data_IF_368124890162
#
_entry.id   IF_368124890162
#
_cell.length_a   1.000
_cell.length_b   1.000
_cell.length_c   1.000
_cell.angle_alpha   90.00
_cell.angle_beta   90.00
_cell.angle_gamma   90.00
#
_symmetry.space_group_name_H-M   'P 1'
#
loop_
_entity.id
_entity.type
_entity.pdbx_description
1 polymer ?
#
# COMPACT_ATOMS: atom_id res chain seq x y z
N UNK A 1 0.33 -48.16 27.67
CA UNK A 1 0.92 -48.56 27.43
C UNK A 1 2.10 -47.14 27.66
N UNK A 2 2.40 -46.72 28.71
CA UNK A 2 3.45 -45.32 28.54
C UNK A 2 4.94 -45.73 28.37
N UNK A 3 5.41 -44.56 27.55
CA UNK A 3 6.41 -44.39 28.28
C UNK A 3 7.27 -43.15 27.39
N UNK A 4 7.72 -42.29 28.58
CA UNK A 4 8.63 -41.25 29.08
C UNK A 4 9.49 -41.27 28.53
N UNK A 5 10.71 -40.48 27.73
CA UNK A 5 11.97 -40.16 28.21
C UNK A 5 12.30 -38.91 28.03
N UNK A 6 12.40 -37.93 28.93
CA UNK A 6 13.41 -37.47 29.42
C UNK A 6 14.53 -36.57 28.49
N UNK A 7 14.73 -35.30 28.76
CA UNK A 7 15.76 -34.07 29.47
C UNK A 7 17.34 -34.30 28.58
N UNK A 8 17.65 -33.48 28.16
CA UNK A 8 18.81 -32.82 28.80
C UNK A 8 19.25 -31.37 28.09
N UNK A 9 19.59 -30.80 29.46
CA UNK A 9 20.08 -29.43 29.16
C UNK A 9 21.72 -29.48 29.26
N UNK A 10 21.71 -28.16 28.52
CA UNK A 10 23.29 -28.18 28.34
C UNK A 10 23.65 -26.81 28.00
N UNK A 11 24.00 -25.68 29.36
CA UNK A 11 24.73 -24.71 29.77
C UNK A 11 26.11 -24.84 29.58
N UNK A 12 26.94 -23.70 28.22
CA UNK A 12 27.95 -23.32 28.99
C UNK A 12 28.01 -21.91 28.78
N UNK A 13 28.52 -21.40 29.53
CA UNK A 13 29.32 -20.05 30.28
C UNK A 13 30.78 -20.40 29.63
N UNK A 14 31.26 -19.12 29.05
CA UNK A 14 32.57 -18.65 28.58
C UNK A 14 32.56 -17.47 28.81
N UNK A 15 33.43 -16.98 30.16
CA UNK A 15 33.47 -15.38 30.48
C UNK A 15 35.48 -15.52 29.86
N UNK A 16 35.79 -14.48 29.25
CA UNK A 16 37.06 -13.91 29.06
C UNK A 16 37.37 -12.99 29.17
N UNK A 17 37.94 -12.11 30.24
CA UNK A 17 38.73 -11.05 30.43
C UNK A 17 39.68 -10.75 30.00
N UNK A 18 39.82 -9.69 29.76
CA UNK A 18 41.47 -8.65 29.11
C UNK A 18 41.81 -8.14 29.67
N UNK A 19 42.62 -7.67 30.29
CA UNK A 19 42.92 -6.00 30.93
C UNK A 19 44.12 -5.84 30.02
N UNK A 20 44.43 -4.36 29.61
CA UNK A 20 45.68 -4.19 29.29
C UNK A 20 45.97 -2.23 29.44
N UNK A 21 46.52 -2.05 30.89
CA UNK A 21 46.52 -0.42 30.99
C UNK A 21 48.04 0.04 30.26
N UNK A 22 48.26 1.37 30.51
CA UNK A 22 48.87 2.29 30.56
C UNK A 22 49.29 3.27 29.67
N UNK A 23 50.34 3.97 29.11
CA UNK A 23 50.57 4.77 30.31
C UNK A 23 50.58 6.66 29.18
N UNK A 24 50.30 7.99 30.29
CA UNK A 24 51.45 8.69 30.73
C UNK A 24 51.96 9.48 29.45
N UNK A 25 51.63 10.94 29.59
CA UNK A 25 52.42 12.57 29.05
C UNK A 25 51.66 13.06 28.77
N UNK A 26 51.58 14.32 29.67
CA UNK A 26 52.02 15.76 30.41
C UNK A 26 52.77 16.58 29.49
N UNK A 27 52.43 17.74 29.94
CA UNK A 27 52.71 19.28 30.00
C UNK A 27 52.37 20.20 29.18
N UNK A 28 51.52 21.40 29.32
CA UNK A 28 52.02 22.26 29.89
C UNK A 28 52.37 23.56 29.30
N UNK A 29 51.24 24.05 29.25
CA UNK A 29 51.36 25.44 29.50
C UNK A 29 52.13 26.80 28.62
N UNK A 30 51.64 27.94 28.27
CA UNK A 30 51.95 29.21 28.95
C UNK A 30 51.10 30.51 27.53
N UNK A 31 49.95 30.95 28.91
CA UNK A 31 49.99 32.70 28.59
C UNK A 31 50.49 33.64 27.59
N UNK A 32 49.85 34.16 26.53
CA UNK A 32 50.29 35.68 27.11
C UNK A 32 49.57 36.62 26.42
N UNK A 33 48.74 37.93 27.26
CA UNK A 33 48.11 38.85 26.98
C UNK A 33 48.42 39.55 25.91
N UNK A 34 47.42 40.68 25.55
CA UNK A 34 47.81 42.12 25.51
C UNK A 34 47.94 42.50 23.96
N UNK A 35 46.98 43.37 22.79
CA UNK A 35 46.35 44.57 23.63
C UNK A 35 45.55 45.39 22.78
N UNK A 36 44.43 46.11 22.64
CA UNK A 36 44.02 47.16 22.01
C UNK A 36 44.13 47.48 20.48
N UNK A 37 43.70 48.17 19.68
CA UNK A 37 42.65 49.15 19.43
C UNK A 37 41.94 49.29 18.53
N UNK A 38 40.37 50.16 18.64
CA UNK A 38 39.68 50.75 17.48
C UNK A 38 39.95 51.00 16.33
N UNK A 39 39.37 50.78 15.38
CA UNK A 39 39.11 51.96 14.81
C UNK A 39 37.32 51.52 14.04
N UNK A 40 36.76 52.89 13.91
CA UNK A 40 35.03 52.51 13.07
C UNK A 40 35.02 52.65 11.94
N UNK A 41 33.68 52.42 11.30
CA UNK A 41 32.72 52.76 10.07
C UNK A 41 33.08 51.98 8.52
N UNK A 42 32.20 50.71 8.72
CA UNK A 42 31.40 51.96 7.52
C UNK A 42 29.80 50.47 7.32
N UNK A 43 28.86 51.17 7.37
CA UNK A 43 27.44 50.43 6.84
C UNK A 43 27.56 50.18 5.58
N UNK A 44 26.85 48.63 5.12
CA UNK A 44 26.62 48.25 4.02
C UNK A 44 25.69 47.45 4.55
N UNK A 45 24.29 47.50 4.44
CA UNK A 45 23.30 46.58 4.27
C UNK A 45 23.29 45.60 3.16
N UNK A 46 23.18 43.98 3.83
CA UNK A 46 23.26 43.26 2.40
C UNK A 46 22.36 42.44 3.39
N UNK A 47 20.89 42.45 2.20
CA UNK A 47 19.68 41.80 2.70
C UNK A 47 20.34 40.26 2.44
N UNK A 48 20.45 39.63 3.58
CA UNK A 48 20.87 38.54 3.78
C UNK A 48 18.95 37.93 3.71
N UNK A 49 18.73 37.24 3.25
CA UNK A 49 17.53 36.22 2.72
C UNK A 49 17.53 35.32 3.54
N UNK A 50 16.83 35.11 4.40
CA UNK A 50 16.88 33.99 5.65
C UNK A 50 16.18 32.72 5.26
N UNK A 51 17.37 32.13 4.44
CA UNK A 51 17.05 30.56 3.99
C UNK A 51 17.03 29.45 5.38
N UNK A 52 15.97 30.09 6.03
CA UNK A 52 15.46 28.81 7.17
C UNK A 52 15.54 27.91 6.32
N UNK A 53 16.33 26.99 6.24
CA UNK A 53 16.38 25.24 6.00
C UNK A 53 15.08 25.21 7.64
N UNK A 54 14.41 24.67 7.46
CA UNK A 54 13.14 23.81 8.22
C UNK A 54 13.54 22.56 8.24
N UNK A 55 14.62 22.26 9.09
CA UNK A 55 14.44 21.01 9.49
C UNK A 55 13.96 20.77 11.06
N UNK A 56 12.40 21.10 10.32
CA UNK A 56 11.53 20.49 11.38
C UNK A 56 11.19 19.01 10.89
N UNK A 57 11.05 18.25 12.11
CA UNK A 57 10.26 16.71 12.40
C UNK A 57 9.29 17.27 11.08
N UNK A 58 9.51 15.74 10.49
CA UNK A 58 8.29 15.51 9.21
C UNK A 58 7.10 14.99 9.90
N UNK A 59 5.60 15.86 9.28
CA UNK A 59 4.54 14.80 9.64
C UNK A 59 4.58 13.78 9.05
N UNK A 60 4.27 12.78 9.75
CA UNK A 60 3.89 11.85 9.06
C UNK A 60 2.10 11.70 8.73
N UNK A 61 1.74 10.68 7.95
CA UNK A 61 0.29 10.32 7.26
C UNK A 61 0.25 8.86 6.88
N UNK A 62 -0.59 8.79 7.34
CA UNK A 62 -0.54 7.06 7.33
C UNK A 62 -1.78 6.55 6.65
N UNK A 63 -1.09 5.73 5.37
CA UNK A 63 -2.16 5.44 3.82
C UNK A 63 -2.69 4.15 4.15
N UNK A 64 -3.62 3.51 3.97
CA UNK A 64 -3.74 1.87 3.60
C UNK A 64 -4.57 2.71 2.15
N UNK A 65 -3.77 1.68 1.49
CA UNK A 65 -4.21 1.50 0.14
C UNK A 65 -4.75 -0.52 -0.25
N UNK A 66 -5.28 -0.37 -1.67
CA UNK A 66 -5.58 -1.48 -1.89
C UNK A 66 -4.10 -1.94 -2.57
N UNK A 67 -3.69 -3.31 -2.61
CA UNK A 67 -2.77 -3.59 -3.16
C UNK A 67 -2.47 -3.32 -4.59
N UNK A 68 -3.73 -3.13 -5.84
CA UNK A 68 -3.86 -2.88 -6.70
C UNK A 68 -3.61 -1.22 -6.93
N UNK A 69 -3.57 -0.59 -6.04
CA UNK A 69 -3.21 1.02 -5.83
C UNK A 69 -1.66 1.21 -5.82
N UNK A 70 -0.86 -0.02 -5.40
CA UNK A 70 0.39 0.12 -4.97
C UNK A 70 1.62 0.77 -5.72
N UNK A 71 1.35 0.56 -7.35
CA UNK A 71 2.18 1.25 -8.06
C UNK A 71 2.27 2.51 -8.43
N UNK A 72 1.33 2.72 -8.71
CA UNK A 72 0.38 4.15 -8.98
C UNK A 72 0.94 4.85 -7.91
N UNK A 73 0.56 4.85 -6.45
CA UNK A 73 0.37 5.69 -5.38
C UNK A 73 1.81 5.82 -4.87
N UNK A 74 3.01 5.23 -5.18
CA UNK A 74 4.16 5.23 -5.01
C UNK A 74 5.00 6.54 -5.85
N UNK A 75 4.32 6.78 -7.50
CA UNK A 75 4.51 8.01 -8.05
C UNK A 75 3.70 9.12 -7.69
N UNK A 76 2.57 8.85 -7.00
CA UNK A 76 1.79 10.14 -6.67
C UNK A 76 2.57 10.67 -5.40
N UNK A 77 2.84 9.72 -4.36
CA UNK A 77 3.39 9.91 -3.25
C UNK A 77 4.93 10.77 -3.74
N UNK A 78 5.83 10.24 -4.40
CA UNK A 78 6.93 10.64 -4.61
C UNK A 78 6.56 12.50 -5.53
N UNK A 79 5.43 12.43 -5.82
CA UNK A 79 5.16 13.70 -6.30
C UNK A 79 4.70 15.24 -5.74
N UNK A 80 3.70 14.16 -4.92
CA UNK A 80 3.39 15.23 -3.12
C UNK A 80 4.59 15.85 -2.59
N UNK A 81 4.98 14.59 -1.94
CA UNK A 81 6.38 14.84 -0.93
C UNK A 81 7.67 15.91 -1.92
N UNK A 82 8.16 15.90 -2.74
CA UNK A 82 8.94 16.94 -3.58
C UNK A 82 7.93 18.13 -3.47
N UNK A 83 6.65 18.62 -3.09
CA UNK A 83 6.19 20.28 -3.49
C UNK A 83 6.14 20.13 -1.71
N UNK A 84 5.81 19.13 -0.88
CA UNK A 84 5.54 19.17 0.55
C UNK A 84 6.66 18.64 1.11
N UNK A 85 8.14 19.43 1.40
CA UNK A 85 9.44 18.22 1.92
C UNK A 85 9.12 18.25 3.64
N UNK A 86 7.89 18.89 4.24
CA UNK A 86 7.50 18.66 5.55
C UNK A 86 6.13 17.46 5.85
N UNK A 87 6.09 16.86 4.92
CA UNK A 87 5.55 15.70 5.03
C UNK A 87 5.56 14.86 4.29
N UNK A 88 5.46 13.57 5.14
CA UNK A 88 5.88 11.70 4.54
C UNK A 88 4.63 11.12 4.79
N UNK A 89 4.51 10.57 3.87
CA UNK A 89 3.28 9.91 2.97
C UNK A 89 3.76 8.16 3.94
N UNK A 90 3.07 7.50 4.10
CA UNK A 90 3.57 6.30 4.87
C UNK A 90 2.64 5.26 4.61
N UNK A 91 2.52 4.27 3.18
CA UNK A 91 1.68 3.18 2.50
C UNK A 91 1.81 1.76 3.33
N UNK A 92 0.78 1.29 3.67
CA UNK A 92 0.33 0.03 3.88
C UNK A 92 -0.68 -0.63 2.79
N UNK A 93 0.09 -1.25 2.30
CA UNK A 93 -0.60 -2.09 1.12
C UNK A 93 -0.88 -3.39 1.04
N UNK A 94 -2.15 -3.83 0.96
CA UNK A 94 -2.93 -5.29 1.49
C UNK A 94 -3.82 -5.16 0.66
N UNK A 95 -4.63 -6.55 0.81
CA UNK A 95 -6.15 -6.29 0.16
C UNK A 95 -6.54 -5.56 1.26
N UNK A 96 -8.02 -4.99 0.40
CA UNK A 96 -8.94 -4.08 1.36
C UNK A 96 -9.50 -4.42 2.60
N UNK A 97 -9.76 -5.88 2.67
CA UNK A 97 -10.27 -6.81 4.03
C UNK A 97 -9.30 -6.92 5.11
N UNK A 98 -8.24 -7.18 4.78
CA UNK A 98 -7.14 -7.30 5.83
C UNK A 98 -6.70 -6.18 6.16
N UNK A 99 -6.79 -4.60 5.33
CA UNK A 99 -6.15 -3.38 6.14
C UNK A 99 -7.69 -2.91 6.44
N UNK A 100 -9.16 -3.25 6.80
CA UNK A 100 -10.16 -3.27 7.18
C UNK A 100 -9.46 -3.72 8.82
N UNK A 101 -9.52 -4.91 8.70
CA UNK A 101 -9.28 -5.66 9.94
C UNK A 101 -8.28 -4.47 11.18
N UNK A 102 -7.17 -4.44 10.22
CA UNK A 102 -5.94 -4.02 10.59
C UNK A 102 -6.68 -2.37 11.29
N UNK A 103 -7.47 -1.53 10.76
CA UNK A 103 -8.04 -0.58 11.16
C UNK A 103 -8.61 -0.94 12.60
N UNK A 104 -9.62 -1.40 12.53
CA UNK A 104 -10.79 -2.13 13.28
C UNK A 104 -9.80 -2.68 14.44
N UNK A 105 -8.67 -3.30 14.50
CA UNK A 105 -7.67 -3.93 15.42
C UNK A 105 -6.63 -2.22 16.18
N UNK A 106 -7.13 -1.14 15.44
CA UNK A 106 -6.25 -0.52 16.02
C UNK A 106 -5.13 0.28 15.58
N UNK A 107 -4.79 -0.45 14.05
CA UNK A 107 -3.67 0.25 13.22
C UNK A 107 -3.91 1.77 12.88
N UNK A 108 -3.06 2.83 13.11
CA UNK A 108 -2.91 3.65 12.91
C UNK A 108 -2.80 3.99 11.53
N UNK A 109 -4.19 4.71 11.02
CA UNK A 109 -4.17 4.92 9.62
C UNK A 109 -5.12 6.08 9.93
N UNK A 110 -4.91 7.27 8.77
CA UNK A 110 -5.30 8.33 8.35
C UNK A 110 -6.20 8.23 7.26
N UNK A 111 -5.83 7.56 6.22
CA UNK A 111 -6.50 7.67 4.91
C UNK A 111 -6.53 6.17 4.40
N UNK A 112 -8.27 5.51 4.31
CA UNK A 112 -8.11 4.01 4.04
C UNK A 112 -8.65 4.62 1.94
N UNK A 113 -7.78 3.68 1.59
CA UNK A 113 -8.42 3.38 -0.02
C UNK A 113 -8.54 2.57 -0.93
N UNK A 114 -10.03 1.99 -0.46
CA UNK A 114 -10.40 0.75 -0.83
C UNK A 114 -10.54 0.10 -2.22
N UNK A 115 -10.33 -1.54 -2.50
CA UNK A 115 -10.69 -1.61 -3.69
C UNK A 115 -12.23 -2.26 -4.21
N UNK A 116 -13.43 -1.63 -2.72
CA UNK A 116 -14.55 -1.60 -2.76
C UNK A 116 -15.05 -1.40 -1.85
N UNK A 117 -16.30 -0.46 -2.07
CA UNK A 117 -17.67 0.16 -0.99
C UNK A 117 -17.88 -1.07 -0.13
N UNK A 118 -17.68 -1.78 0.33
CA UNK A 118 -18.10 -2.98 1.43
C UNK A 118 -17.12 -2.75 2.45
N UNK A 119 -16.02 -2.53 2.22
CA UNK A 119 -15.02 -2.31 3.48
C UNK A 119 -15.63 -0.59 3.93
N UNK A 120 -15.09 -0.23 2.88
CA UNK A 120 -15.27 1.12 3.39
C UNK A 120 -16.87 1.69 4.65
N UNK A 121 -17.96 0.66 3.56
CA UNK A 121 -19.17 0.95 4.32
C UNK A 121 -19.22 0.28 5.90
N UNK A 122 -18.37 -0.85 5.89
CA UNK A 122 -18.65 -1.23 7.25
C UNK A 122 -17.84 -0.55 8.28
N UNK A 123 -16.45 0.05 7.85
CA UNK A 123 -16.08 1.08 8.53
C UNK A 123 -16.84 2.12 9.15
N UNK A 124 -17.11 2.95 7.99
CA UNK A 124 -18.31 3.13 8.21
C UNK A 124 -19.19 3.49 9.03
N UNK A 125 -20.08 2.20 8.65
CA UNK A 125 -20.87 1.83 9.95
C UNK A 125 -20.42 1.66 11.84
N UNK A 126 -19.57 1.68 11.76
CA UNK A 126 -19.22 0.81 12.79
C UNK A 126 -18.25 2.51 13.21
N UNK A 127 -18.09 3.67 12.71
CA UNK A 127 -17.34 4.92 13.13
C UNK A 127 -16.47 5.04 13.16
N UNK A 128 -15.79 4.23 12.36
CA UNK A 128 -14.06 4.41 12.05
C UNK A 128 -13.42 5.60 10.85
N UNK A 129 -14.83 5.82 10.07
CA UNK A 129 -14.63 6.93 8.58
C UNK A 129 -15.24 8.28 9.15
N UNK A 130 -14.46 9.41 9.31
CA UNK A 130 -14.77 10.96 9.61
C UNK A 130 -16.34 10.77 8.15
N UNK A 131 -17.57 11.45 9.25
CA UNK A 131 -18.42 11.61 8.38
C UNK A 131 -18.24 12.43 7.28
N UNK A 132 -18.99 12.13 6.16
CA UNK A 132 -19.05 12.78 4.51
C UNK A 132 -17.28 13.35 4.34
N UNK A 133 -16.44 12.05 4.73
CA UNK A 133 -15.37 12.53 3.92
C UNK A 133 -14.90 11.28 2.87
N UNK A 134 -15.79 9.87 2.44
CA UNK A 134 -15.65 9.23 1.56
C UNK A 134 -16.15 9.97 -0.10
N UNK A 135 -15.02 9.54 -0.72
CA UNK A 135 -15.88 9.39 -2.02
C UNK A 135 -15.17 8.69 -2.66
N UNK A 136 -16.35 7.99 -3.78
CA UNK A 136 -16.22 6.96 -4.76
C UNK A 136 -15.60 7.59 -5.99
N UNK A 137 -14.01 7.38 -5.84
CA UNK A 137 -12.77 8.24 -7.19
C UNK A 137 -12.86 7.49 -7.86
N UNK A 138 -12.76 5.83 -8.11
CA UNK A 138 -12.37 5.22 -9.60
C UNK A 138 -13.35 3.89 -9.21
N UNK A 139 -13.42 3.52 -10.91
CA UNK A 139 -13.48 2.62 -11.24
C UNK A 139 -12.59 1.18 -11.74
N UNK A 140 -12.97 0.11 -11.58
CA UNK A 140 -11.91 -0.93 -12.39
C UNK A 140 -12.30 -1.80 -12.94
N UNK A 141 -11.81 -2.71 -13.71
CA UNK A 141 -12.88 -4.45 -14.56
C UNK A 141 -12.33 -5.73 -14.22
N UNK A 142 -12.93 -6.27 -13.97
CA UNK A 142 -12.57 -7.80 -13.64
C UNK A 142 -12.03 -8.16 -14.99
N UNK A 143 -10.93 -8.75 -14.77
CA UNK A 143 -10.42 -9.53 -16.06
C UNK A 143 -9.93 -10.98 -15.61
N UNK A 144 -9.97 -12.08 -16.64
CA UNK A 144 -9.47 -13.41 -16.42
C UNK A 144 -7.86 -13.28 -17.55
N UNK A 145 -6.69 -13.48 -16.85
CA UNK A 145 -5.66 -13.81 -17.30
C UNK A 145 -5.30 -15.24 -17.57
N UNK A 146 -3.84 -15.21 -17.79
CA UNK A 146 -3.17 -16.63 -18.50
C UNK A 146 -1.67 -15.59 -18.53
N UNK A 147 -1.08 -16.65 -18.77
CA UNK A 147 1.16 -16.33 -18.68
C UNK A 147 0.79 -16.22 -19.96
N UNK A 148 1.34 -14.91 -20.31
CA UNK A 148 1.71 -14.81 -22.16
C UNK A 148 2.59 -16.20 -22.18
N UNK A 149 2.06 -16.30 -23.98
CA UNK A 149 2.56 -17.39 -24.37
C UNK A 149 2.14 -18.75 -24.45
N UNK A 150 1.26 -18.78 -23.43
CA UNK A 150 0.98 -20.64 -22.51
C UNK A 150 -0.44 -20.63 -23.26
N UNK A 151 -0.67 -21.73 -24.03
CA UNK A 151 -2.20 -22.28 -24.32
C UNK A 151 -3.01 -23.11 -23.29
N UNK A 152 -4.39 -22.24 -23.58
CA UNK A 152 -5.18 -23.02 -22.50
C UNK A 152 -6.60 -22.49 -23.62
N UNK A 153 -7.53 -23.66 -23.04
CA UNK A 153 -8.78 -24.40 -23.56
C UNK A 153 -9.91 -22.98 -22.98
N UNK A 154 -9.44 -22.10 -22.14
CA UNK A 154 -10.54 -21.26 -21.79
C UNK A 154 -9.91 -19.87 -22.71
N UNK A 155 -11.56 -19.51 -22.56
CA UNK A 155 -12.29 -17.98 -23.75
C UNK A 155 -12.41 -17.42 -22.98
N UNK A 156 -13.27 -17.57 -21.49
CA UNK A 156 -14.18 -16.95 -21.09
C UNK A 156 -14.47 -17.31 -19.61
N UNK A 157 -15.05 -16.32 -19.08
CA UNK A 157 -15.59 -16.80 -17.79
C UNK A 157 -16.46 -18.08 -17.68
N UNK A 158 -17.10 -18.40 -18.74
CA UNK A 158 -18.54 -19.13 -18.99
C UNK A 158 -17.53 -20.78 -18.70
N UNK A 159 -16.55 -20.53 -19.15
CA UNK A 159 -15.63 -21.77 -19.83
C UNK A 159 -14.56 -22.60 -18.58
N UNK A 160 -14.12 -21.37 -17.44
CA UNK A 160 -13.51 -21.46 -16.70
C UNK A 160 -12.86 -22.84 -15.94
N UNK A 161 -13.92 -23.42 -16.13
CA UNK A 161 -13.68 -25.06 -15.47
C UNK A 161 -12.98 -26.06 -16.37
N UNK A 162 -12.58 -25.27 -17.63
CA UNK A 162 -11.81 -26.00 -18.65
C UNK A 162 -10.35 -26.10 -18.38
N UNK A 163 -9.84 -24.99 -17.31
CA UNK A 163 -8.71 -24.86 -16.46
C UNK A 163 -8.11 -25.88 -15.69
N UNK A 164 -6.90 -26.53 -15.65
CA UNK A 164 -6.13 -27.26 -14.76
C UNK A 164 -6.17 -26.72 -13.43
N UNK A 165 -6.03 -25.34 -13.30
CA UNK A 165 -5.59 -24.34 -12.06
C UNK A 165 -6.21 -23.12 -12.24
N UNK A 166 -6.54 -22.61 -10.87
CA UNK A 166 -7.34 -21.39 -10.95
C UNK A 166 -6.55 -20.61 -9.91
N UNK A 167 -5.90 -19.42 -9.82
CA UNK A 167 -5.61 -18.56 -8.94
C UNK A 167 -6.50 -17.51 -8.91
N UNK A 168 -7.13 -17.66 -7.45
CA UNK A 168 -8.19 -16.98 -7.26
C UNK A 168 -7.99 -16.02 -5.54
N UNK A 169 -8.49 -14.94 -5.71
CA UNK A 169 -8.28 -14.12 -3.85
C UNK A 169 -9.49 -14.52 -3.30
N UNK A 170 -8.97 -14.78 -1.59
CA UNK A 170 -10.09 -14.99 -0.68
C UNK A 170 -11.20 -14.17 -1.01
N UNK A 171 -12.08 -15.11 0.22
CA UNK A 171 -13.77 -14.38 0.00
C UNK A 171 -13.79 -12.64 0.74
N UNK A 172 -12.38 -12.53 1.38
CA UNK A 172 -12.01 -10.90 2.39
C UNK A 172 -11.48 -10.20 1.72
N UNK A 173 -11.03 -10.47 0.04
CA UNK A 173 -10.33 -9.66 -0.65
C UNK A 173 -11.08 -9.30 -2.09
N UNK A 174 -11.42 -8.00 -2.15
CA UNK A 174 -12.23 -7.33 -2.69
C UNK A 174 -12.32 -8.20 -4.48
N UNK A 175 -11.71 -7.93 -4.93
CA UNK A 175 -11.25 -8.87 -6.38
C UNK A 175 -12.29 -10.36 -6.27
N UNK A 176 -11.80 -11.18 -4.91
CA UNK A 176 -11.93 -12.45 -4.63
C UNK A 176 -14.06 -12.43 -4.36
N UNK A 177 -14.48 -11.22 -4.16
CA UNK A 177 -15.77 -10.99 -3.97
C UNK A 177 -15.63 -10.94 -5.59
N UNK A 178 -15.80 -9.85 -5.87
CA UNK A 178 -16.02 -9.73 -7.62
C UNK A 178 -16.30 -10.97 -8.42
N UNK A 179 -15.28 -11.43 -8.45
CA UNK A 179 -15.29 -13.11 -8.92
C UNK A 179 -16.59 -14.04 -8.70
N UNK A 180 -16.64 -14.09 -7.22
CA UNK A 180 -17.38 -15.14 -6.97
C UNK A 180 -18.85 -14.31 -7.26
N UNK A 181 -18.91 -13.04 -7.14
CA UNK A 181 -20.15 -12.40 -7.44
C UNK A 181 -20.49 -13.18 -9.10
N UNK A 182 -19.39 -12.78 -9.81
CA UNK A 182 -19.53 -12.61 -11.24
C UNK A 182 -19.35 -14.48 -11.62
N UNK A 183 -19.34 -14.96 -10.90
CA UNK A 183 -19.54 -16.30 -11.11
C UNK A 183 -21.04 -16.97 -10.67
N UNK A 184 -21.47 -16.19 -9.65
CA UNK A 184 -23.15 -16.43 -9.18
C UNK A 184 -24.03 -16.20 -10.76
N UNK A 185 -23.92 -14.71 -10.64
CA UNK A 185 -24.40 -14.25 -11.68
C UNK A 185 -24.50 -15.22 -13.36
N UNK A 186 -23.37 -15.84 -13.31
CA UNK A 186 -23.20 -16.40 -14.72
C UNK A 186 -23.77 -18.13 -14.30
N UNK A 187 -23.80 -18.55 -13.37
CA UNK A 187 -24.62 -19.76 -12.79
C UNK A 187 -23.57 -20.67 -12.70
N UNK A 188 -22.21 -20.64 -12.42
CA UNK A 188 -21.11 -21.62 -12.67
C UNK A 188 -19.97 -21.63 -11.51
N UNK A 189 -20.47 -20.93 -10.23
CA UNK A 189 -19.89 -20.77 -9.02
C UNK A 189 -19.60 -22.02 -8.15
N UNK A 190 -20.52 -22.79 -8.04
CA UNK A 190 -20.16 -24.03 -7.38
C UNK A 190 -19.27 -25.13 -8.19
N UNK A 191 -19.59 -24.94 -10.40
CA UNK A 191 -18.25 -25.96 -10.30
C UNK A 191 -17.07 -25.12 -10.27
N UNK A 192 -16.90 -23.77 -10.32
CA UNK A 192 -15.85 -22.89 -10.15
C UNK A 192 -14.91 -23.32 -8.66
N UNK A 193 -15.88 -23.44 -7.70
CA UNK A 193 -15.45 -23.44 -6.36
C UNK A 193 -14.74 -25.03 -6.23
N UNK A 194 -15.25 -25.68 -6.98
CA UNK A 194 -14.70 -27.70 -7.18
C UNK A 194 -13.87 -27.24 -7.59
N UNK A 195 -13.08 -26.72 -8.36
CA UNK A 195 -11.58 -26.46 -9.31
C UNK A 195 -10.55 -26.27 -7.99
N UNK A 196 -8.99 -26.76 -8.56
CA UNK A 196 -7.95 -26.82 -8.26
C UNK A 196 -8.02 -25.04 -8.11
N UNK A 197 -7.61 -24.64 -6.53
CA UNK A 197 -7.69 -23.13 -6.68
C UNK A 197 -6.47 -22.89 -5.50
N UNK A 198 -5.55 -22.16 -6.29
CA UNK A 198 -4.62 -21.27 -5.41
C UNK A 198 -5.01 -19.74 -4.99
N UNK A 199 -5.13 -20.12 -3.43
CA UNK A 199 -6.23 -18.58 -3.28
C UNK A 199 -4.99 -17.70 -2.64
N UNK A 200 -5.46 -16.52 -3.60
CA UNK A 200 -4.31 -15.21 -3.08
C UNK A 200 -4.40 -14.49 -1.58
N UNK A 201 -3.78 -14.03 -1.09
CA UNK A 201 -4.17 -12.89 -0.03
C UNK A 201 -4.49 -11.87 -0.22
N UNK A 202 -4.22 -11.22 -1.73
CA UNK A 202 -4.56 -10.05 -2.01
C UNK A 202 -4.01 -10.33 -4.15
N UNK A 203 -4.51 -9.51 -4.70
CA UNK A 203 -4.20 -9.37 -5.92
C UNK A 203 -2.98 -9.85 -6.79
N UNK A 204 -2.25 -9.06 -6.15
CA UNK A 204 -0.96 -8.96 -6.33
C UNK A 204 -0.38 -10.43 -6.16
N UNK A 205 -0.80 -11.34 -5.28
CA UNK A 205 -0.36 -12.23 -5.19
C UNK A 205 -0.89 -13.59 -5.99
N UNK A 206 -2.32 -13.55 -6.87
CA UNK A 206 -2.95 -13.77 -7.41
C UNK A 206 -2.50 -13.44 -9.01
N UNK A 207 -2.29 -12.39 -9.77
CA UNK A 207 -1.07 -12.00 -10.70
C UNK A 207 0.16 -12.73 -10.78
N UNK A 208 0.60 -12.54 -9.65
CA UNK A 208 2.12 -13.29 -9.31
C UNK A 208 1.63 -14.38 -9.74
N UNK A 209 1.15 -15.59 -9.40
CA UNK A 209 0.99 -16.70 -9.38
C UNK A 209 0.76 -17.61 -10.75
N UNK A 210 -0.49 -16.56 -11.66
CA UNK A 210 -0.36 -16.35 -13.11
C UNK A 210 0.79 -15.95 -13.86
N UNK A 211 1.93 -15.21 -13.42
CA UNK A 211 3.26 -14.39 -14.16
C UNK A 211 4.24 -15.55 -13.96
N UNK A 212 4.02 -16.20 -13.09
CA UNK A 212 4.91 -17.34 -12.68
C UNK A 212 4.96 -18.63 -13.44
N UNK A 213 3.49 -18.46 -14.02
CA UNK A 213 2.97 -20.00 -14.45
C UNK A 213 2.65 -21.02 -13.17
N UNK A 214 2.58 -20.49 -12.25
CA UNK A 214 2.12 -21.65 -10.70
C UNK A 214 0.37 -21.84 -11.10
N UNK A 215 -0.23 -21.15 -11.84
CA UNK A 215 -2.17 -21.34 -12.32
C UNK A 215 -2.15 -21.18 -13.81
N UNK A 216 -2.74 -21.95 -14.54
CA UNK A 216 -3.32 -21.90 -16.37
C UNK A 216 -4.07 -20.21 -15.72
N UNK A 217 -4.67 -19.79 -15.26
CA UNK A 217 -5.71 -18.42 -14.88
C UNK A 217 -5.95 -18.20 -13.96
N UNK A 218 -6.14 -16.99 -13.83
CA UNK A 218 -6.23 -16.27 -12.63
C UNK A 218 -7.09 -14.46 -12.91
N UNK A 219 -8.15 -14.45 -11.55
CA UNK A 219 -8.94 -13.39 -11.90
C UNK A 219 -8.63 -12.58 -11.68
N UNK A 220 -7.84 -11.54 -11.92
CA UNK A 220 -7.55 -9.83 -11.36
C UNK A 220 -8.05 -8.65 -11.70
N UNK A 221 -7.86 -7.28 -11.35
CA UNK A 221 -8.03 -6.29 -11.70
C UNK A 221 -7.46 -5.80 -13.43
N UNK A 222 -7.67 -5.17 -14.06
CA UNK A 222 -7.30 -4.80 -15.66
C UNK A 222 -6.05 -3.97 -15.31
N UNK A 223 -6.02 -3.20 -14.27
CA UNK A 223 -4.91 -2.29 -13.99
C UNK A 223 -3.52 -3.76 -13.54
N UNK A 224 -4.22 -4.25 -12.86
CA UNK A 224 -2.97 -5.29 -12.39
C UNK A 224 -2.57 -6.26 -13.38
N UNK A 225 -3.36 -6.56 -14.74
CA UNK A 225 -3.08 -7.30 -15.77
C UNK A 225 -1.95 -6.63 -16.27
N UNK A 226 -2.25 -5.08 -16.69
CA UNK A 226 -1.70 -3.99 -17.57
C UNK A 226 -0.31 -3.67 -16.69
N UNK A 227 0.08 -4.12 -14.92
CA UNK A 227 1.18 -3.73 -15.19
C UNK A 227 2.42 -4.35 -15.41
N UNK A 228 1.83 -5.89 -15.69
CA UNK A 228 2.46 -7.22 -16.01
C UNK A 228 2.38 -7.60 -17.30
N UNK A 229 1.77 -6.82 -18.58
CA UNK A 229 1.68 -6.80 -19.57
C UNK A 229 2.77 -7.83 -20.44
N UNK A 230 3.69 -7.98 -20.23
CA UNK A 230 5.10 -8.47 -20.66
C UNK A 230 5.08 -10.28 -19.80
N UNK A 231 3.96 -10.76 -19.00
CA UNK A 231 4.07 -11.73 -18.75
C UNK A 231 2.75 -12.39 -18.45
N UNK A 232 1.35 -11.37 -18.81
CA UNK A 232 0.31 -12.00 -18.75
C UNK A 232 -0.43 -11.33 -19.88
N UNK A 233 -1.52 -12.26 -20.43
CA UNK A 233 -2.59 -12.06 -21.36
C UNK A 233 -3.76 -11.92 -20.71
N UNK A 234 -4.63 -11.00 -21.11
CA UNK A 234 -5.84 -11.06 -20.72
C UNK A 234 -7.06 -11.87 -21.63
N UNK A 235 -7.48 -12.79 -20.96
CA UNK A 235 -8.25 -13.85 -22.21
C UNK A 235 -9.99 -13.03 -21.84
N UNK A 236 -10.01 -12.46 -20.81
CA UNK A 236 -11.63 -11.54 -20.93
C UNK A 236 -11.78 -10.74 -19.95
N UNK A 237 -12.93 -9.79 -20.68
CA UNK A 237 -12.90 -8.44 -19.82
C UNK A 237 -14.62 -8.74 -19.35
N UNK A 238 -15.31 -8.93 -18.06
CA UNK A 238 -16.00 -9.05 -17.53
C UNK A 238 -16.89 -7.58 -17.58
N UNK A 239 -18.18 -8.32 -18.53
CA UNK A 239 -19.52 -7.58 -18.72
C UNK A 239 -20.28 -6.44 -17.67
N UNK A 240 -20.78 -5.21 -17.78
CA UNK A 240 -21.58 -5.00 -16.70
C UNK A 240 -22.56 -5.97 -16.17
N UNK A 241 -23.20 -6.83 -17.35
CA UNK A 241 -24.48 -7.98 -17.19
C UNK A 241 -23.87 -9.48 -16.53
N UNK A 242 -22.76 -9.65 -16.00
CA UNK A 242 -21.87 -9.95 -15.39
C UNK A 242 -21.65 -9.85 -14.47
N UNK A 243 -21.19 -8.43 -13.99
CA UNK A 243 -20.76 -7.94 -12.47
C UNK A 243 -20.60 -6.85 -12.62
N UNK A 244 -21.23 -5.59 -11.91
CA UNK A 244 -20.31 -4.20 -11.54
C UNK A 244 -19.23 -4.13 -11.76
N UNK A 245 -18.35 -2.89 -12.07
CA UNK A 245 -17.23 -2.85 -12.09
C UNK A 245 -16.92 -2.36 -10.29
N UNK A 246 -15.59 -2.39 -10.24
CA UNK A 246 -15.32 -2.60 -8.63
C UNK A 246 -15.34 -0.63 -8.38
N UNK A 247 -15.50 -0.31 -7.85
CA UNK A 247 -15.71 0.93 -7.20
C UNK A 247 -14.67 1.12 -6.20
N UNK A 248 -13.75 2.11 -6.22
CA UNK A 248 -12.49 2.45 -5.31
C UNK A 248 -12.80 3.76 -4.56
N UNK A 249 -13.51 3.55 -3.36
CA UNK A 249 -13.77 4.61 -2.61
C UNK A 249 -12.50 5.06 -1.38
N UNK A 250 -12.44 6.41 -1.32
CA UNK A 250 -11.37 6.83 -0.75
C UNK A 250 -11.67 7.70 0.64
N UNK A 251 -11.14 7.48 1.56
CA UNK A 251 -11.92 8.03 3.03
C UNK A 251 -11.08 8.41 4.12
N UNK A 252 -11.37 9.57 4.87
CA UNK A 252 -10.86 9.82 6.21
C UNK A 252 -10.79 8.80 7.43
N UNK A 253 -10.33 7.97 7.96
CA UNK A 253 -10.15 7.83 9.03
C UNK A 253 -10.04 8.31 9.94
N UNK A 254 -10.46 8.09 11.18
CA UNK A 254 -10.77 8.75 12.88
C UNK A 254 -9.57 8.42 13.40
N UNK A 255 -7.97 8.96 13.77
CA UNK A 255 -7.34 8.56 14.64
C UNK A 255 -7.59 9.70 15.93
N UNK A 256 -7.98 9.10 16.85
CA UNK A 256 -8.18 10.09 18.25
C UNK A 256 -6.73 10.54 19.11
N UNK A 257 -5.62 9.72 18.06
CA UNK A 257 -3.94 10.01 18.87
C UNK A 257 -3.56 10.95 17.87
N UNK A 258 -4.45 11.08 16.60
CA UNK A 258 -3.52 12.13 15.56
C UNK A 258 -3.58 13.58 16.30
N UNK A 259 -2.13 14.51 15.77
CA UNK A 259 -1.91 15.79 15.63
C UNK A 259 -2.89 16.17 15.00
N UNK A 260 -3.31 17.91 15.31
CA UNK A 260 -4.08 18.77 14.31
C UNK A 260 -3.35 18.69 13.12
N UNK A 261 -1.74 18.79 13.29
CA UNK A 261 -0.80 19.11 11.96
C UNK A 261 -1.18 17.88 10.94
N UNK A 262 -1.46 16.23 11.75
CA UNK A 262 -1.42 14.82 11.15
C UNK A 262 -2.98 15.02 10.25
N UNK A 263 -3.93 15.40 10.94
CA UNK A 263 -5.31 15.62 10.54
C UNK A 263 -5.19 16.42 9.25
N UNK A 264 -4.42 17.45 9.43
CA UNK A 264 -4.59 18.72 8.42
C UNK A 264 -3.45 18.14 7.09
N UNK A 265 -2.28 17.36 7.74
CA UNK A 265 -2.18 16.71 6.15
C UNK A 265 -2.74 15.25 5.38
N UNK A 266 -3.12 14.95 6.46
CA UNK A 266 -3.90 13.56 5.65
C UNK A 266 -5.13 14.58 4.80
N UNK A 267 -5.77 15.59 5.00
CA UNK A 267 -7.16 15.91 4.77
C UNK A 267 -6.20 16.59 3.35
N UNK A 268 -5.43 17.38 3.33
CA UNK A 268 -4.56 17.71 2.46
C UNK A 268 -4.17 16.64 1.33
N UNK A 269 -3.72 15.88 1.15
CA UNK A 269 -3.19 14.43 0.64
C UNK A 269 -4.37 13.81 0.01
N UNK A 270 -5.48 13.56 1.01
CA UNK A 270 -6.94 13.33 0.32
C UNK A 270 -7.34 13.93 -0.52
N UNK A 271 -7.40 15.09 -0.34
CA UNK A 271 -7.69 16.23 -1.62
C UNK A 271 -6.68 16.16 -2.69
N UNK A 272 -5.72 15.96 -2.62
CA UNK A 272 -4.62 16.33 -3.82
C UNK A 272 -5.02 15.07 -4.76
N UNK A 273 -5.37 13.43 -3.84
CA UNK A 273 -5.54 12.57 -4.90
C UNK A 273 -6.71 12.46 -5.64
N UNK A 274 -7.84 12.79 -4.69
CA UNK A 274 -9.24 13.15 -5.10
C UNK A 274 -9.57 14.60 -6.31
N UNK A 275 -8.86 15.81 -6.08
CA UNK A 275 -9.23 16.40 -7.13
C UNK A 275 -7.74 17.11 -7.57
N UNK A 276 -6.95 17.18 -7.72
CA UNK A 276 -5.71 17.34 -8.36
C UNK A 276 -5.40 16.70 -10.06
N UNK A 277 -5.07 17.48 -10.94
CA UNK A 277 -5.86 16.44 -12.24
C UNK A 277 -3.93 15.61 -12.26
N UNK A 278 -2.70 16.08 -11.65
CA UNK A 278 -1.79 15.17 -11.73
C UNK A 278 -1.64 13.76 -11.27
N UNK A 279 -2.34 13.18 -9.75
CA UNK A 279 -2.84 12.10 -9.55
C UNK A 279 -3.79 11.63 -10.56
N UNK A 280 -4.66 11.92 -11.08
CA UNK A 280 -5.35 11.58 -11.59
C UNK A 280 -5.38 10.70 -13.28
N UNK A 281 -4.17 11.42 -13.74
CA UNK A 281 -3.50 11.53 -15.07
C UNK A 281 -2.77 9.95 -14.79
N UNK A 282 -2.24 10.06 -13.77
CA UNK A 282 -1.23 8.65 -13.47
C UNK A 282 -2.36 7.14 -13.27
N UNK A 283 -3.45 7.50 -12.45
CA UNK A 283 -4.64 6.69 -12.15
C UNK A 283 -4.79 6.00 -13.15
N UNK A 284 -5.33 7.27 -14.69
CA UNK A 284 -6.18 6.68 -15.55
C UNK A 284 -4.96 6.32 -16.64
N UNK A 285 -3.94 6.92 -16.75
CA UNK A 285 -2.55 6.14 -17.16
C UNK A 285 -2.54 4.54 -16.94
N UNK A 286 -2.45 4.29 -15.46
CA UNK A 286 -2.44 2.81 -15.02
C UNK A 286 -3.60 2.19 -15.30
N UNK A 287 -4.68 3.11 -16.13
CA UNK A 287 -6.22 2.28 -16.54
C UNK A 287 -7.01 2.22 -15.74
N UNK A 288 -7.91 3.13 -14.49
CA UNK A 288 -8.48 3.24 -13.96
C UNK A 288 -9.13 4.24 -14.95
N UNK A 289 -10.75 4.35 -14.63
CA UNK A 289 -11.37 5.31 -14.75
C UNK A 289 -11.52 5.77 -13.88
N UNK A 290 -11.83 7.56 -13.95
CA UNK A 290 -12.62 8.37 -12.72
C UNK A 290 -14.17 7.83 -12.95
N UNK A 291 -14.36 8.37 -11.86
CA UNK A 291 -15.59 8.19 -11.57
C UNK A 291 -16.70 9.72 -11.43
N UNK A 292 -17.02 10.52 -12.20
CA UNK A 292 -17.77 11.70 -12.55
C UNK A 292 -18.85 11.90 -11.77
#
# INVERSE_FOLDING_TARGET
MALLLSMTLGATMLAGCGSGSSDSGDSSAKDTKEDAAADETDKEEADAADETEASGEKTDVYVFIAASLKNTMEEIKANYEAEHPNVNIIYNADSSGTLQTQIEEGAQCDIFFSAATKQMDALTEEGYVIDGSVTNLLENKIVLIKPTGEETAVTGFDNITEASSLALAGEDVPVGQYARKLFENIGNLDDVMAMEINEGANVTAVLTAVAEGSNEVGVVYATDAASMADKVEVIAEATADQVDPAIYPIGLIEDKEASDAEVKAAEEFKKYVATDPSPMELLTAAGFNQIK
#
